data_IF_376681522171
#
_entry.id   IF_376681522171
#
_cell.length_a   1.000
_cell.length_b   1.000
_cell.length_c   1.000
_cell.angle_alpha   90.00
_cell.angle_beta   90.00
_cell.angle_gamma   90.00
#
_symmetry.space_group_name_H-M   'P 1'
#
loop_
_entity.id
_entity.type
_entity.pdbx_description
1 polymer ?
#
# COMPACT_ATOMS: atom_id res chain seq x y z
N UNK A 1 18.80 -6.52 19.48
CA UNK A 1 17.40 -6.69 20.46
C UNK A 1 16.38 -5.13 20.43
N UNK A 2 15.19 -5.64 20.45
CA UNK A 2 14.36 -4.40 20.54
C UNK A 2 13.96 -3.78 21.63
N UNK A 3 14.05 -2.66 22.05
CA UNK A 3 13.65 -2.10 23.37
C UNK A 3 11.81 -1.83 22.99
N UNK A 4 11.69 -1.93 24.55
CA UNK A 4 9.96 -1.50 25.08
C UNK A 4 9.24 -0.26 24.27
N UNK A 5 10.16 0.54 23.71
CA UNK A 5 10.01 1.45 23.29
C UNK A 5 9.87 1.23 22.13
N UNK A 6 10.55 0.55 21.25
CA UNK A 6 10.63 0.27 19.57
C UNK A 6 9.64 -0.98 19.55
N UNK A 7 9.76 -1.44 20.38
CA UNK A 7 8.45 -3.20 20.14
C UNK A 7 7.18 -2.01 20.14
N UNK A 8 6.86 -1.28 21.01
CA UNK A 8 4.99 -0.74 21.33
C UNK A 8 5.12 -0.01 19.70
N UNK A 9 6.32 0.84 19.22
CA UNK A 9 5.96 1.59 17.90
C UNK A 9 5.75 0.47 16.93
N UNK A 10 6.84 -1.02 16.92
CA UNK A 10 6.65 -1.38 16.29
C UNK A 10 5.13 -2.32 15.71
N UNK A 11 4.49 -2.83 17.38
CA UNK A 11 3.39 -3.00 17.21
C UNK A 11 1.83 -2.50 16.94
N UNK A 12 2.63 -0.86 17.40
CA UNK A 12 1.44 -0.03 16.75
C UNK A 12 1.49 0.25 15.37
N UNK A 13 2.62 0.10 15.04
CA UNK A 13 2.57 0.40 13.09
C UNK A 13 1.73 -1.04 12.48
N UNK A 14 1.89 -2.04 12.99
CA UNK A 14 1.28 -3.30 12.31
C UNK A 14 -0.29 -3.27 12.65
N UNK A 15 -0.27 -2.93 14.01
CA UNK A 15 -1.86 -2.93 14.57
C UNK A 15 -2.85 -1.81 13.12
N UNK A 16 -1.87 -0.62 12.75
CA UNK A 16 -2.62 0.34 11.74
C UNK A 16 -3.04 -0.15 10.57
N UNK A 17 -1.65 -0.71 10.35
CA UNK A 17 -1.47 -0.85 9.00
C UNK A 17 -1.91 -1.98 7.94
N UNK A 18 -2.38 -3.19 8.86
CA UNK A 18 -3.16 -4.12 8.57
C UNK A 18 -4.56 -3.81 8.23
N UNK A 19 -5.38 -3.00 8.81
CA UNK A 19 -6.80 -2.67 8.61
C UNK A 19 -6.79 -1.93 7.43
N UNK A 20 -5.42 -0.99 7.07
CA UNK A 20 -5.85 0.25 6.17
C UNK A 20 -5.10 -0.32 5.03
N UNK A 21 -4.55 -1.72 4.50
CA UNK A 21 -4.32 -1.86 3.58
C UNK A 21 -5.63 -2.66 2.90
N UNK A 22 -6.09 -3.56 3.74
CA UNK A 22 -7.54 -4.30 3.65
C UNK A 22 -8.57 -3.14 2.69
N UNK A 23 -8.78 -1.69 3.74
CA UNK A 23 -9.45 -1.06 3.05
C UNK A 23 -8.82 -0.55 1.42
N UNK A 24 -7.09 0.00 1.30
CA UNK A 24 -7.05 0.20 0.22
C UNK A 24 -7.61 -1.01 -0.66
N UNK A 25 -7.33 -2.07 -0.29
CA UNK A 25 -7.37 -3.43 -1.92
C UNK A 25 -8.73 -3.27 -1.58
N UNK A 26 -9.82 -2.90 -1.04
CA UNK A 26 -11.17 -3.13 -1.12
C UNK A 26 -11.28 -1.99 -2.26
N UNK A 27 -11.37 -1.00 -1.73
CA UNK A 27 -11.45 0.42 -2.63
C UNK A 27 -10.43 0.42 -3.85
N UNK A 28 -9.48 0.02 -3.97
CA UNK A 28 -8.91 -0.50 -5.51
C UNK A 28 -9.70 -1.58 -6.59
N UNK A 29 -10.53 -2.51 -5.59
CA UNK A 29 -11.29 -3.39 -6.38
C UNK A 29 -12.19 -2.70 -6.60
N UNK A 30 -12.82 -2.20 -6.05
CA UNK A 30 -13.81 -1.14 -6.77
C UNK A 30 -13.88 -0.46 -7.78
N UNK A 31 -12.44 0.28 -8.19
CA UNK A 31 -11.95 1.41 -8.82
C UNK A 31 -12.47 0.53 -10.48
N UNK A 32 -11.43 -0.67 -10.15
CA UNK A 32 -10.93 -1.50 -10.77
C UNK A 32 -12.34 -2.40 -12.01
N UNK A 33 -13.73 -2.20 -10.96
CA UNK A 33 -14.80 -2.66 -11.40
C UNK A 33 -15.26 -1.39 -12.49
N UNK A 34 -15.04 -0.35 -12.19
CA UNK A 34 -15.81 0.63 -12.95
C UNK A 34 -14.80 0.76 -14.57
N UNK A 35 -13.90 -0.13 -14.30
CA UNK A 35 -13.28 -0.29 -16.10
C UNK A 35 -14.39 -1.18 -16.81
N UNK A 36 -15.08 -1.82 -16.17
CA UNK A 36 -15.86 -2.68 -17.01
C UNK A 36 -16.71 -1.64 -18.51
N UNK A 37 -16.50 -1.97 -19.31
CA UNK A 37 -17.44 -1.21 -20.45
C UNK A 37 -18.75 -1.66 -20.65
N UNK A 38 -19.08 -2.53 -20.25
CA UNK A 38 -20.64 -2.91 -20.45
C UNK A 38 -21.27 -2.19 -20.03
N UNK A 39 -21.18 -2.10 -18.35
CA UNK A 39 -21.61 -1.22 -17.87
C UNK A 39 -21.46 0.03 -17.09
N UNK A 40 -20.27 0.72 -17.53
CA UNK A 40 -19.53 2.00 -17.34
C UNK A 40 -19.15 2.63 -18.60
N UNK A 41 -19.08 4.14 -18.64
CA UNK A 41 -18.51 4.92 -20.12
C UNK A 41 -17.87 5.79 -19.66
N UNK A 42 -16.31 5.51 -19.78
CA UNK A 42 -15.24 6.77 -19.12
C UNK A 42 -14.65 7.04 -20.50
N UNK A 43 -13.60 8.62 -20.74
CA UNK A 43 -13.35 8.85 -21.57
C UNK A 43 -11.63 8.51 -21.74
N UNK A 44 -10.78 8.22 -22.90
CA UNK A 44 -9.55 8.34 -22.60
C UNK A 44 -8.74 9.04 -21.25
N UNK A 45 -9.29 10.63 -21.44
CA UNK A 45 -8.90 11.11 -20.48
C UNK A 45 -8.88 11.11 -18.79
N UNK A 46 -9.81 10.54 -18.34
CA UNK A 46 -10.43 10.07 -17.16
C UNK A 46 -9.49 8.91 -16.88
N UNK A 47 -8.95 8.11 -17.52
CA UNK A 47 -8.45 6.49 -17.45
C UNK A 47 -7.09 7.08 -17.41
N UNK A 48 -6.50 8.21 -18.35
CA UNK A 48 -4.67 8.83 -17.73
C UNK A 48 -5.09 9.38 -16.88
N UNK A 49 -6.47 9.89 -15.95
CA UNK A 49 -5.96 10.40 -14.46
C UNK A 49 -5.97 9.91 -13.59
N UNK A 50 -7.11 8.50 -13.74
CA UNK A 50 -7.07 7.35 -12.71
C UNK A 50 -5.46 6.72 -12.34
N UNK A 51 -4.61 6.86 -13.79
CA UNK A 51 -3.53 6.31 -13.93
C UNK A 51 -2.37 7.15 -13.22
N UNK A 52 -2.99 8.23 -13.21
CA UNK A 52 -2.02 9.30 -12.94
C UNK A 52 -1.58 9.78 -11.32
N UNK A 53 -3.09 9.45 -10.95
CA UNK A 53 -3.51 9.36 -9.36
C UNK A 53 -2.74 8.37 -8.55
N UNK A 54 -3.08 7.19 -9.20
CA UNK A 54 -2.11 6.02 -8.94
C UNK A 54 -0.67 5.55 -8.70
N UNK A 55 -0.36 7.03 -9.96
CA UNK A 55 1.17 6.48 -10.19
C UNK A 55 1.89 7.77 -9.02
N UNK A 56 1.44 8.97 -8.48
CA UNK A 56 1.74 10.06 -7.61
C UNK A 56 1.72 9.03 -6.30
N UNK A 57 0.43 8.57 -6.19
CA UNK A 57 0.43 7.86 -4.66
C UNK A 57 1.63 6.96 -4.26
N UNK A 58 1.68 6.26 -5.40
CA UNK A 58 2.83 5.44 -5.55
C UNK A 58 4.35 5.61 -5.15
N UNK A 59 4.51 6.66 -6.14
CA UNK A 59 5.65 7.71 -5.62
C UNK A 59 6.01 8.47 -4.49
N UNK A 60 4.52 8.95 -3.93
CA UNK A 60 4.47 9.45 -2.41
C UNK A 60 5.30 8.45 -1.66
N UNK A 61 4.52 7.10 -1.64
CA UNK A 61 4.82 5.82 -0.83
C UNK A 61 6.27 5.52 -0.50
N UNK A 62 6.54 5.38 -1.85
CA UNK A 62 8.09 5.20 -1.77
C UNK A 62 8.75 6.02 -1.41
N UNK A 63 8.94 7.17 -1.15
CA UNK A 63 9.50 8.45 -1.06
C UNK A 63 9.37 8.51 0.98
N UNK A 64 8.34 7.95 1.03
CA UNK A 64 7.77 8.27 2.74
C UNK A 64 8.63 7.18 3.62
N UNK A 65 8.52 6.08 2.59
CA UNK A 65 8.65 4.54 3.16
C UNK A 65 10.34 3.91 3.13
N UNK A 66 10.42 4.23 1.84
CA UNK A 66 11.50 3.50 1.39
C UNK A 66 13.13 4.70 0.92
N UNK A 67 12.57 6.38 1.25
CA UNK A 67 14.09 6.69 0.73
C UNK A 67 14.44 7.30 2.18
N UNK A 68 13.70 7.26 3.33
CA UNK A 68 14.17 7.54 4.28
C UNK A 68 15.32 7.07 4.91
N UNK A 69 15.41 5.77 4.39
CA UNK A 69 16.43 5.18 3.84
C UNK A 69 17.51 4.34 5.54
N UNK A 70 16.52 4.81 6.40
CA UNK A 70 17.13 3.97 7.73
C UNK A 70 15.63 2.47 8.26
N UNK A 71 16.18 1.29 8.51
CA UNK A 71 15.36 1.02 9.18
C UNK A 71 15.75 0.73 10.83
N UNK A 72 14.96 1.05 11.69
CA UNK A 72 15.78 0.53 12.89
C UNK A 72 15.59 -0.71 13.48
N UNK A 73 14.87 -1.78 12.84
CA UNK A 73 15.08 -2.91 13.00
C UNK A 73 15.56 -3.69 11.98
N UNK A 74 16.16 -5.21 12.50
CA UNK A 74 16.30 -5.86 11.13
C UNK A 74 15.71 -6.45 10.30
N UNK A 75 15.90 -6.92 9.59
CA UNK A 75 14.71 -7.51 8.24
C UNK A 75 13.74 -8.75 9.15
N UNK A 76 12.56 -8.47 9.42
CA UNK A 76 12.06 -9.63 9.17
C UNK A 76 11.79 -10.49 8.54
N UNK A 77 11.83 -11.67 8.07
CA UNK A 77 11.81 -12.85 7.23
C UNK A 77 10.00 -12.72 7.21
N UNK A 78 9.48 -12.80 6.68
CA UNK A 78 7.98 -13.21 6.25
C UNK A 78 7.79 -14.58 5.38
N UNK A 79 7.16 -15.37 6.23
CA UNK A 79 7.14 -16.73 5.82
C UNK A 79 6.48 -16.51 4.79
N UNK A 80 6.67 -16.29 4.89
CA UNK A 80 5.59 -16.13 3.31
C UNK A 80 5.26 -16.05 2.70
N UNK A 81 6.25 -16.03 2.64
CA UNK A 81 6.00 -15.31 1.98
C UNK A 81 5.45 -15.08 1.23
N UNK A 82 5.77 -15.07 1.24
CA UNK A 82 5.26 -15.28 0.75
C UNK A 82 5.08 -15.57 -0.01
N UNK A 83 5.59 -15.51 0.23
CA UNK A 83 5.04 -15.54 -0.33
C UNK A 83 5.11 -15.96 -0.97
N UNK A 84 5.19 -16.13 -0.95
CA UNK A 84 4.96 -15.84 -2.00
C UNK A 84 4.43 -15.69 -2.28
N UNK A 85 4.62 -16.02 -1.91
CA UNK A 85 3.89 -16.19 -2.44
C UNK A 85 3.68 -16.57 -3.02
#
# INVERSE_FOLDING_TARGET
>A
MIDDKTKHKRDRFKALLTPRLKKMVKYHKQIKNLANQRNYVYTEQEAKQIEQIYQLMLDEIGELFLDQGKFPIDEIKFSHTEADQ
#
